data_IF_298971737796
#
_entry.id   IF_298971737796
#
_cell.length_a   1.000
_cell.length_b   1.000
_cell.length_c   1.000
_cell.angle_alpha   90.00
_cell.angle_beta   90.00
_cell.angle_gamma   90.00
#
_symmetry.space_group_name_H-M   'P 1'
#
loop_
_entity.id
_entity.type
_entity.pdbx_description
1 polymer ?
#
# COMPACT_ATOMS: atom_id res chain seq x y z
N UNK A 1 16.03 37.81 4.13
CA UNK A 1 15.90 36.17 3.60
C UNK A 1 15.38 35.77 4.33
N UNK A 2 13.99 35.28 4.70
CA UNK A 2 13.16 34.58 5.43
C UNK A 2 12.99 32.94 4.92
N UNK A 3 13.56 32.33 4.87
CA UNK A 3 13.39 31.21 4.76
C UNK A 3 12.24 30.07 5.58
N UNK A 4 11.19 29.87 4.97
CA UNK A 4 10.05 28.90 5.06
C UNK A 4 11.02 27.38 4.59
N UNK A 5 11.17 26.57 5.90
CA UNK A 5 11.21 25.15 5.89
C UNK A 5 9.66 24.62 5.76
N UNK A 6 8.98 23.93 4.77
CA UNK A 6 7.86 23.59 5.20
C UNK A 6 8.27 21.92 5.40
N UNK A 7 8.35 21.29 6.43
CA UNK A 7 8.58 20.47 7.15
C UNK A 7 7.20 19.71 6.28
N UNK A 8 7.25 18.47 5.19
CA UNK A 8 6.25 17.09 5.36
C UNK A 8 6.30 16.18 5.99
N UNK A 9 5.39 16.69 7.19
CA UNK A 9 4.67 15.49 7.87
C UNK A 9 3.76 14.84 7.36
N UNK A 10 3.88 13.31 6.76
CA UNK A 10 3.62 12.46 6.42
C UNK A 10 1.87 11.90 7.39
N UNK A 11 1.09 12.68 7.54
CA UNK A 11 -0.28 12.38 7.95
C UNK A 11 -0.97 11.92 6.89
N UNK A 12 -1.24 10.03 7.36
CA UNK A 12 -1.36 9.17 6.85
C UNK A 12 -3.53 9.92 7.03
N UNK A 13 -3.81 10.01 6.02
CA UNK A 13 -5.49 10.39 5.54
C UNK A 13 -6.01 8.55 5.47
N UNK A 14 -6.29 8.41 7.11
CA UNK A 14 -7.04 7.20 7.02
C UNK A 14 -9.07 7.62 5.99
N UNK A 15 -9.27 7.32 5.04
CA UNK A 15 -10.72 7.47 4.70
C UNK A 15 -11.07 6.36 4.81
N UNK A 16 -11.80 6.26 6.45
CA UNK A 16 -12.59 5.45 6.77
C UNK A 16 -14.05 5.66 6.40
N UNK A 17 -14.03 5.04 5.44
CA UNK A 17 -16.12 4.92 4.71
C UNK A 17 -16.97 4.25 5.72
N UNK A 18 -16.71 4.74 7.02
CA UNK A 18 -18.46 4.27 7.62
C UNK A 18 -19.01 5.34 8.82
N UNK A 19 -20.15 5.70 7.84
CA UNK A 19 -21.17 6.45 8.32
C UNK A 19 -20.34 7.17 9.71
N UNK A 20 -19.87 8.27 9.81
CA UNK A 20 -20.28 9.63 11.04
C UNK A 20 -20.27 11.07 10.76
N UNK A 21 -21.27 11.90 8.91
CA UNK A 21 -20.65 12.96 8.95
C UNK A 21 -22.11 14.34 9.36
N UNK A 22 -22.09 14.24 10.63
CA UNK A 22 -23.08 14.82 11.15
C UNK A 22 -22.16 16.71 11.28
N UNK A 23 -22.60 17.26 10.81
CA UNK A 23 -22.36 18.86 10.82
C UNK A 23 -21.23 19.38 11.07
N UNK A 24 -20.28 20.25 10.15
CA UNK A 24 -19.45 21.18 9.76
C UNK A 24 -18.19 20.83 9.83
N UNK A 25 -18.17 20.48 8.47
CA UNK A 25 -16.71 20.46 7.61
C UNK A 25 -16.82 21.82 6.86
N UNK A 26 -16.47 22.75 6.12
CA UNK A 26 -16.57 23.10 4.94
C UNK A 26 -16.40 21.40 4.06
N UNK A 27 -16.66 21.75 3.38
CA UNK A 27 -16.57 20.59 1.50
C UNK A 27 -15.37 20.91 1.32
N UNK A 28 -14.74 20.22 1.38
CA UNK A 28 -13.35 20.37 1.00
C UNK A 28 -13.72 19.48 0.30
N UNK A 29 -14.39 19.68 -1.23
CA UNK A 29 -13.65 18.83 -2.57
C UNK A 29 -12.75 18.26 -2.76
N UNK A 30 -12.22 17.45 -2.31
CA UNK A 30 -10.58 16.75 -3.05
C UNK A 30 -11.30 16.77 -5.09
N UNK A 31 -10.54 17.32 -5.32
CA UNK A 31 -10.58 16.86 -7.00
C UNK A 31 -10.63 15.58 -7.06
N UNK A 32 -11.09 14.93 -8.32
CA UNK A 32 -11.38 13.45 -8.80
C UNK A 32 -9.81 12.90 -8.94
N UNK A 33 -9.38 12.00 -8.04
CA UNK A 33 -8.50 11.12 -7.67
C UNK A 33 -7.95 10.79 -9.56
N UNK A 34 -7.09 11.94 -10.17
CA UNK A 34 -6.98 11.83 -11.71
C UNK A 34 -6.18 10.16 -11.59
N UNK A 35 -6.45 9.57 -12.55
CA UNK A 35 -6.34 8.02 -13.02
C UNK A 35 -6.80 6.87 -12.38
N UNK A 36 -7.42 7.21 -11.28
CA UNK A 36 -7.94 6.18 -10.78
C UNK A 36 -9.48 5.60 -11.34
N UNK A 37 -9.21 4.38 -11.48
CA UNK A 37 -10.78 3.25 -11.98
C UNK A 37 -10.60 2.58 -10.92
N UNK A 38 -11.58 2.23 -10.29
CA UNK A 38 -12.25 1.15 -9.62
C UNK A 38 -13.06 0.40 -10.20
N UNK A 39 -13.06 -0.97 -10.59
CA UNK A 39 -13.86 -1.74 -10.40
C UNK A 39 -14.23 -2.99 -9.95
N UNK A 40 -15.54 -3.29 -9.42
CA UNK A 40 -15.98 -4.55 -8.73
C UNK A 40 -17.24 -5.10 -9.78
N UNK A 41 -17.07 -6.35 -9.47
CA UNK A 41 -18.12 -7.36 -10.71
C UNK A 41 -18.05 -8.65 -9.85
N UNK A 42 -18.79 -9.34 -10.02
CA UNK A 42 -18.68 -10.57 -9.43
C UNK A 42 -17.70 -11.81 -9.20
N UNK A 43 -17.29 -11.27 -10.10
CA UNK A 43 -15.20 -12.19 -10.98
C UNK A 43 -14.57 -11.73 -9.75
N UNK A 44 -14.02 -10.78 -9.65
CA UNK A 44 -12.91 -9.94 -9.36
C UNK A 44 -13.29 -8.12 -8.80
N UNK A 45 -12.10 -7.47 -8.02
CA UNK A 45 -11.96 -6.53 -7.69
C UNK A 45 -10.75 -5.62 -8.64
N UNK A 46 -11.30 -4.50 -9.19
CA UNK A 46 -10.07 -4.48 -10.47
C UNK A 46 -9.76 -3.03 -10.21
N UNK A 47 -8.40 -2.40 -9.33
CA UNK A 47 -8.13 -1.19 -9.02
C UNK A 47 -6.55 -0.74 -10.17
N UNK A 48 -7.35 0.27 -10.65
CA UNK A 48 -5.80 0.66 -11.57
C UNK A 48 -5.77 2.46 -11.31
N UNK A 49 -4.30 2.78 -11.19
CA UNK A 49 -4.06 4.16 -10.75
C UNK A 49 -2.72 4.74 -11.24
N UNK A 50 -2.08 5.87 -11.15
CA UNK A 50 -0.89 6.14 -11.85
C UNK A 50 0.03 5.28 -11.73
N UNK A 51 0.10 4.19 -10.72
CA UNK A 51 1.20 3.31 -9.23
C UNK A 51 0.94 1.88 -9.37
N UNK A 52 -0.10 1.63 -9.36
CA UNK A 52 -0.32 0.36 -9.49
C UNK A 52 -2.18 -0.30 -10.38
N UNK A 53 -1.47 -1.24 -10.97
CA UNK A 53 -2.71 -1.79 -11.38
C UNK A 53 -2.98 -2.93 -10.57
N UNK A 54 -3.98 -3.50 -10.09
CA UNK A 54 -4.17 -4.53 -9.29
C UNK A 54 -5.73 -5.41 -10.34
N UNK A 55 -5.71 -6.66 -10.48
CA UNK A 55 -7.07 -7.25 -10.71
C UNK A 55 -7.27 -8.86 -10.30
N UNK A 56 -7.76 -8.59 -8.86
CA UNK A 56 -7.75 -9.21 -7.79
C UNK A 56 -9.02 -10.45 -7.92
N UNK A 57 -9.06 -11.37 -8.24
CA UNK A 57 -10.06 -12.60 -8.13
C UNK A 57 -10.57 -12.81 -7.05
N UNK A 58 -12.04 -13.10 -7.13
CA UNK A 58 -12.61 -13.61 -5.31
C UNK A 58 -12.30 -14.73 -4.93
N UNK A 59 -11.84 -15.56 -6.05
CA UNK A 59 -11.36 -16.94 -5.80
C UNK A 59 -10.00 -16.13 -4.56
N UNK A 60 -9.44 -15.40 -4.92
CA UNK A 60 -8.25 -15.05 -3.67
C UNK A 60 -8.07 -14.15 -2.98
N UNK A 61 -9.30 -13.43 -3.19
CA UNK A 61 -9.43 -12.71 -1.65
C UNK A 61 -11.44 -12.57 -2.13
N UNK A 62 -12.07 -12.92 -1.37
CA UNK A 62 -13.29 -12.96 -1.15
C UNK A 62 -13.41 -11.52 -0.47
N UNK A 63 -14.55 -11.01 -1.76
CA UNK A 63 -15.50 -9.91 -0.97
C UNK A 63 -16.41 -10.29 -0.36
N UNK A 64 -16.87 -9.11 0.92
CA UNK A 64 -18.30 -9.39 1.71
C UNK A 64 -18.57 -7.73 1.04
N UNK A 65 -19.94 -7.52 2.30
CA UNK A 65 -20.22 -6.25 2.66
C UNK A 65 -19.43 -5.51 3.71
N UNK A 66 -18.56 -6.25 4.25
CA UNK A 66 -17.35 -5.89 5.34
C UNK A 66 -16.21 -5.58 5.04
N UNK A 67 -16.01 -5.94 3.76
CA UNK A 67 -14.43 -5.57 3.02
C UNK A 67 -14.34 -3.84 2.88
N UNK A 68 -13.20 -3.82 3.33
CA UNK A 68 -12.79 -2.47 3.41
C UNK A 68 -11.57 -2.67 2.09
N UNK A 69 -11.80 -1.08 1.64
CA UNK A 69 -10.56 -0.92 0.70
C UNK A 69 -10.32 0.54 0.98
N UNK A 70 -8.29 1.10 1.67
CA UNK A 70 -8.47 1.93 1.76
C UNK A 70 -6.99 2.14 0.40
N UNK A 71 -6.87 3.50 0.11
CA UNK A 71 -6.46 4.65 -0.61
C UNK A 71 -4.75 5.18 -0.16
N UNK A 72 -4.15 4.92 0.12
CA UNK A 72 -2.88 6.11 0.64
C UNK A 72 -2.86 7.13 -0.75
N UNK A 73 -2.94 8.31 -0.75
CA UNK A 73 -2.87 9.32 -1.64
C UNK A 73 -1.85 10.53 -1.37
N UNK A 74 -0.72 10.35 -2.60
CA UNK A 74 0.14 11.82 -2.30
C UNK A 74 0.03 12.84 -2.42
N UNK A 75 0.12 14.03 -2.34
CA UNK A 75 0.31 15.45 -3.07
C UNK A 75 1.57 15.54 -3.09
N UNK A 76 1.67 16.17 -4.17
CA UNK A 76 3.34 16.73 -4.84
C UNK A 76 3.32 18.02 -5.59
N UNK A 77 4.17 18.51 -5.08
CA UNK A 77 4.06 19.95 -5.90
C UNK A 77 5.22 20.12 -7.10
N UNK A 78 4.90 19.61 -8.20
CA UNK A 78 6.10 19.71 -9.50
C UNK A 78 5.39 20.94 -10.35
N UNK A 79 6.52 21.82 -10.16
CA UNK A 79 6.47 22.83 -11.28
C UNK A 79 5.53 24.08 -10.99
N UNK A 80 5.19 23.78 -9.20
CA UNK A 80 3.83 25.01 -8.91
C UNK A 80 2.62 24.61 -9.42
N UNK A 81 2.45 22.91 -10.17
CA UNK A 81 1.29 22.50 -10.15
C UNK A 81 1.19 21.27 -8.93
N UNK A 82 0.16 21.27 -8.15
CA UNK A 82 -0.26 20.02 -7.38
C UNK A 82 -0.53 19.34 -8.29
N UNK A 83 0.08 17.89 -7.78
CA UNK A 83 0.32 16.84 -8.59
C UNK A 83 -0.71 16.12 -7.48
N UNK A 84 -1.49 14.77 -7.93
CA UNK A 84 -1.85 13.96 -7.03
C UNK A 84 -1.67 12.58 -7.32
N UNK A 85 -1.37 11.43 -6.54
CA UNK A 85 -0.92 9.83 -6.47
C UNK A 85 -1.83 9.22 -5.78
N UNK A 86 -2.21 7.94 -6.11
CA UNK A 86 -2.37 6.99 -5.67
C UNK A 86 -0.99 5.87 -5.12
N UNK A 87 -0.56 6.02 -3.92
CA UNK A 87 0.79 5.83 -4.09
C UNK A 87 0.88 4.49 -2.98
N UNK A 88 -0.61 4.00 -2.16
CA UNK A 88 -0.91 2.65 -1.57
C UNK A 88 -2.00 1.86 -1.78
N UNK A 89 -2.41 0.43 -1.78
CA UNK A 89 -3.50 0.14 -1.71
C UNK A 89 -3.60 -0.49 -0.33
N UNK A 90 -4.86 -0.63 0.03
CA UNK A 90 -5.34 -1.45 0.93
C UNK A 90 -6.39 -2.27 0.95
N UNK A 91 -6.72 -3.74 0.91
CA UNK A 91 -7.84 -4.17 1.05
C UNK A 91 -7.40 -5.56 2.27
N UNK A 92 -8.80 -5.52 3.03
CA UNK A 92 -9.01 -6.06 4.06
C UNK A 92 -10.21 -6.28 4.33
N UNK A 93 -10.44 -7.79 5.19
CA UNK A 93 -12.08 -7.97 5.43
C UNK A 93 -12.10 -7.67 7.33
N UNK A 94 -12.74 -7.75 7.65
CA UNK A 94 -12.96 -7.73 9.01
C UNK A 94 -12.30 -8.42 9.97
N UNK A 95 -11.27 -7.86 10.72
CA UNK A 95 -10.22 -7.90 11.54
C UNK A 95 -10.47 -9.64 12.54
N UNK A 96 -11.82 -8.99 12.93
CA UNK A 96 -12.64 -10.25 13.82
C UNK A 96 -13.12 -11.41 13.03
N UNK A 97 -13.15 -11.76 11.84
CA UNK A 97 -13.38 -12.42 11.00
C UNK A 97 -12.38 -13.79 11.18
N UNK A 98 -12.87 -14.99 11.19
CA UNK A 98 -12.45 -16.00 10.92
C UNK A 98 -11.46 -16.09 10.08
N UNK A 99 -11.36 -15.83 8.96
CA UNK A 99 -10.37 -16.06 7.58
C UNK A 99 -10.48 -14.26 7.47
N UNK A 100 -9.64 -13.47 8.02
CA UNK A 100 -9.19 -12.09 8.36
C UNK A 100 -8.15 -12.51 7.08
N UNK A 101 -8.19 -11.65 6.17
CA UNK A 101 -7.23 -11.04 4.90
C UNK A 101 -6.90 -10.12 5.14
N UNK A 102 -5.76 -9.49 4.92
CA UNK A 102 -5.12 -8.26 4.07
C UNK A 102 -4.10 -8.04 3.65
N UNK A 103 -4.43 -7.34 2.64
CA UNK A 103 -3.47 -6.79 1.33
C UNK A 103 -3.15 -5.33 1.75
N UNK A 104 -1.54 -5.27 1.07
CA UNK A 104 -1.25 -3.80 1.34
C UNK A 104 -0.03 -3.93 0.07
N UNK A 105 -0.05 -2.93 -0.67
CA UNK A 105 0.68 -2.34 -1.42
C UNK A 105 1.36 -0.92 -1.96
N UNK A 106 2.35 -0.44 -1.07
CA UNK A 106 2.84 0.81 -1.38
C UNK A 106 3.75 1.07 -2.05
N UNK A 107 3.80 2.36 -3.14
CA UNK A 107 5.36 3.13 -3.42
C UNK A 107 6.07 3.57 -2.41
N UNK A 108 7.26 3.33 -2.34
CA UNK A 108 8.25 3.61 -1.38
C UNK A 108 9.04 4.34 -1.95
N UNK A 109 9.17 5.66 -2.00
CA UNK A 109 10.26 6.77 -2.37
C UNK A 109 11.19 6.62 -1.44
N UNK A 110 12.41 7.02 -1.70
CA UNK A 110 13.57 6.94 -1.37
C UNK A 110 13.96 8.51 -0.96
N UNK A 111 13.71 8.36 0.89
CA UNK A 111 14.50 9.56 1.51
C UNK A 111 15.27 10.41 1.51
N UNK A 112 15.42 11.52 1.01
CA UNK A 112 16.34 12.69 0.97
C UNK A 112 17.98 12.74 1.84
N UNK A 113 18.97 12.99 1.40
CA UNK A 113 19.92 12.97 2.43
C UNK A 113 20.04 13.55 3.64
N UNK A 114 18.97 14.33 4.06
CA UNK A 114 19.25 15.16 5.11
C UNK A 114 17.61 14.94 5.86
N UNK A 115 16.80 13.54 5.48
CA UNK A 115 15.69 13.27 6.27
C UNK A 115 15.87 12.89 7.72
N UNK A 116 14.91 12.86 8.16
CA UNK A 116 14.99 12.46 9.52
C UNK A 116 15.87 10.27 9.65
N UNK A 117 16.76 10.08 10.48
CA UNK A 117 17.59 9.16 10.86
C UNK A 117 16.62 7.77 10.82
N UNK A 118 15.48 7.51 11.24
CA UNK A 118 14.46 6.75 11.40
C UNK A 118 14.55 6.21 9.57
N UNK A 119 13.59 7.41 8.85
CA UNK A 119 13.55 7.49 7.85
C UNK A 119 14.46 6.84 6.47
N UNK A 120 16.00 7.30 6.85
CA UNK A 120 17.18 6.52 6.58
C UNK A 120 17.12 5.24 7.14
N UNK A 121 17.34 4.95 7.74
CA UNK A 121 17.17 3.53 8.68
C UNK A 121 16.09 2.83 8.31
N UNK A 122 15.02 2.60 8.09
CA UNK A 122 14.12 2.11 7.28
C UNK A 122 13.90 2.03 6.46
N UNK A 123 14.57 2.86 5.50
CA UNK A 123 14.77 2.70 3.98
C UNK A 123 16.36 1.57 3.73
N UNK A 124 17.04 1.51 4.17
CA UNK A 124 18.05 0.97 4.39
C UNK A 124 17.33 -0.22 4.86
N UNK A 125 16.77 -0.89 5.64
CA UNK A 125 16.34 -2.10 6.24
C UNK A 125 15.32 -3.01 5.03
N UNK A 126 14.42 -1.99 3.89
CA UNK A 126 13.96 -2.30 2.71
C UNK A 126 14.91 -2.55 2.03
N UNK A 127 15.21 -1.84 1.58
CA UNK A 127 16.31 -2.10 0.21
C UNK A 127 17.47 -2.91 -0.06
N UNK A 128 17.85 -3.41 1.70
CA UNK A 128 18.94 -4.93 2.32
C UNK A 128 17.71 -6.28 2.15
N UNK A 129 16.53 -5.41 2.03
CA UNK A 129 15.57 -6.97 2.34
C UNK A 129 15.75 -7.80 3.77
N UNK A 130 15.92 -6.75 4.40
CA UNK A 130 16.16 -7.01 6.06
C UNK A 130 14.49 -7.42 6.79
N UNK A 131 14.70 -8.54 7.68
CA UNK A 131 13.51 -8.86 8.76
C UNK A 131 12.58 -7.18 8.93
N UNK A 132 11.25 -7.47 8.47
CA UNK A 132 10.47 -8.37 8.17
C UNK A 132 10.63 -8.57 6.56
N UNK A 133 11.25 -7.79 5.92
CA UNK A 133 10.91 -7.87 4.42
C UNK A 133 11.75 -8.68 3.83
N UNK A 134 11.93 -9.78 4.14
CA UNK A 134 12.18 -11.34 3.61
C UNK A 134 12.14 -11.85 2.29
N UNK A 135 10.38 -11.70 2.21
CA UNK A 135 10.01 -12.63 1.15
C UNK A 135 9.32 -13.92 2.12
N UNK A 136 9.71 -14.34 3.56
CA UNK A 136 9.19 -15.32 4.38
C UNK A 136 7.90 -15.10 4.70
N UNK A 137 7.28 -15.92 5.17
CA UNK A 137 6.19 -15.84 5.83
C UNK A 137 6.57 -15.99 7.67
N UNK A 138 6.08 -15.28 8.63
CA UNK A 138 6.35 -15.27 9.59
C UNK A 138 5.58 -14.94 10.80
N UNK A 139 5.30 -15.42 11.91
CA UNK A 139 4.34 -15.22 12.90
C UNK A 139 4.38 -14.33 14.06
N UNK A 140 3.39 -13.48 14.60
CA UNK A 140 3.84 -12.74 15.55
C UNK A 140 2.09 -12.25 15.77
N UNK A 141 1.68 -12.28 17.25
CA UNK A 141 0.65 -11.99 17.75
C UNK A 141 -1.01 -12.72 17.61
N UNK A 142 -0.99 -13.63 17.11
CA UNK A 142 -1.31 -14.92 16.54
C UNK A 142 -1.98 -14.58 14.87
N UNK A 143 -1.22 -13.90 14.47
CA UNK A 143 -1.44 -13.93 12.71
C UNK A 143 -0.22 -14.29 11.69
N UNK A 144 -0.47 -14.42 11.09
CA UNK A 144 0.96 -15.20 9.61
C UNK A 144 1.10 -14.27 9.01
N UNK A 145 2.05 -12.85 8.95
CA UNK A 145 2.56 -12.12 7.85
C UNK A 145 3.32 -12.09 7.13
N UNK A 146 3.27 -11.67 5.71
CA UNK A 146 4.19 -11.58 4.70
C UNK A 146 4.74 -10.46 4.57
N UNK A 147 5.93 -9.78 4.49
CA UNK A 147 6.38 -8.77 3.31
C UNK A 147 8.09 -8.85 2.26
N UNK A 148 7.20 -8.28 1.61
CA UNK A 148 8.13 -8.98 0.48
C UNK A 148 8.43 -6.81 -0.15
N UNK A 149 10.17 -6.73 -0.45
CA UNK A 149 10.29 -5.29 -1.04
C UNK A 149 10.39 -6.08 -2.96
N UNK A 150 9.90 -5.49 -3.79
CA UNK A 150 9.49 -5.18 -5.12
C UNK A 150 10.33 -4.29 -5.49
N UNK A 151 11.29 -4.67 -6.64
CA UNK A 151 12.01 -3.61 -7.34
C UNK A 151 11.41 -3.66 -8.71
N UNK A 152 11.64 -2.08 -9.48
CA UNK A 152 11.24 -1.93 -10.48
C UNK A 152 11.95 -2.70 -11.47
N UNK A 153 11.12 -3.20 -12.87
CA UNK A 153 11.58 -4.21 -13.72
C UNK A 153 13.29 -3.26 -14.54
N UNK A 154 14.09 -3.86 -14.37
CA UNK A 154 15.31 -3.67 -14.65
C UNK A 154 16.16 -2.76 -13.80
N UNK A 155 15.77 -2.64 -12.21
CA UNK A 155 17.16 -2.52 -11.28
C UNK A 155 18.10 -3.46 -11.47
N UNK A 156 19.36 -2.74 -11.92
CA UNK A 156 20.39 -3.82 -12.06
C UNK A 156 21.33 -3.85 -10.35
N UNK A 157 20.80 -2.19 -9.97
CA UNK A 157 21.92 -1.95 -8.36
C UNK A 157 20.72 -1.57 -7.68
N UNK A 158 20.54 -2.36 -6.81
CA UNK A 158 19.27 -1.78 -5.55
C UNK A 158 19.64 -0.99 -5.10
N UNK A 159 21.02 -0.78 -4.48
CA UNK A 159 21.55 0.83 -3.61
C UNK A 159 20.62 1.29 -4.38
N UNK A 160 20.94 2.00 -5.43
CA UNK A 160 20.22 3.17 -6.42
C UNK A 160 18.82 3.05 -7.06
N UNK A 161 18.45 2.63 -6.38
CA UNK A 161 16.63 2.20 -6.76
C UNK A 161 16.07 3.91 -6.15
N UNK A 162 15.26 4.39 -6.46
CA UNK A 162 14.78 5.53 -6.08
C UNK A 162 13.87 5.44 -6.02
N UNK A 163 13.01 4.35 -6.02
CA UNK A 163 12.10 4.16 -5.38
C UNK A 163 11.95 2.32 -5.35
N UNK A 164 10.96 1.63 -4.32
CA UNK A 164 10.74 0.43 -4.41
C UNK A 164 9.29 0.60 -3.70
N UNK A 165 8.83 -0.88 -4.13
CA UNK A 165 7.58 -1.23 -3.55
C UNK A 165 7.20 -2.47 -2.67
N UNK A 166 6.39 -2.27 -1.66
CA UNK A 166 6.24 -3.00 -0.41
C UNK A 166 4.96 -3.93 -0.59
N UNK A 167 4.89 -5.00 -0.67
CA UNK A 167 3.93 -6.08 -0.33
C UNK A 167 3.55 -6.24 0.33
N UNK A 168 2.77 -6.33 1.70
CA UNK A 168 2.80 -6.31 2.97
C UNK A 168 1.34 -7.45 2.88
N UNK A 169 1.24 -8.72 3.59
CA UNK A 169 -0.17 -9.64 3.75
C UNK A 169 -0.11 -10.00 4.99
N UNK A 170 -1.65 -10.21 5.60
CA UNK A 170 -1.40 -10.59 7.41
C UNK A 170 -2.84 -11.36 7.01
N UNK A 171 -2.68 -12.95 7.77
CA UNK A 171 -3.62 -13.45 7.66
C UNK A 171 -4.06 -14.02 9.40
N UNK A 172 -5.23 -14.21 9.81
CA UNK A 172 -5.75 -14.78 11.10
C UNK A 172 -5.27 -15.71 11.25
N UNK A 173 -4.46 -16.36 12.37
CA UNK A 173 -4.11 -17.63 12.82
C UNK A 173 -2.80 -17.76 12.51
N UNK A 174 -2.37 -17.84 13.49
CA UNK A 174 -0.75 -18.25 13.32
C UNK A 174 0.14 -19.58 12.77
N UNK A 175 0.93 -20.14 12.06
CA UNK A 175 1.27 -21.36 11.33
C UNK A 175 0.66 -21.42 10.24
N UNK A 176 0.17 -20.46 9.78
CA UNK A 176 -0.43 -20.51 8.35
C UNK A 176 0.11 -20.23 7.19
N UNK A 177 1.58 -20.73 6.85
CA UNK A 177 2.92 -20.53 6.45
C UNK A 177 2.51 -20.64 5.03
N UNK A 178 2.18 -21.63 4.49
CA UNK A 178 1.57 -22.99 3.36
C UNK A 178 0.77 -22.11 2.22
N UNK A 179 -0.46 -21.54 3.51
CA UNK A 179 -1.36 -20.62 2.98
C UNK A 179 -1.44 -19.16 2.50
N UNK A 180 -0.14 -18.99 3.14
CA UNK A 180 0.10 -17.16 2.99
C UNK A 180 1.13 -17.22 1.81
N UNK A 181 1.93 -18.37 1.39
CA UNK A 181 2.69 -18.45 0.28
C UNK A 181 1.95 -18.57 -0.95
N UNK A 182 0.31 -19.72 -1.10
CA UNK A 182 -0.56 -20.05 -1.91
C UNK A 182 -1.04 -18.51 -2.30
N UNK A 183 -1.58 -17.94 -0.94
CA UNK A 183 -2.05 -16.58 -1.35
C UNK A 183 -1.36 -15.62 -1.87
N UNK A 184 -0.06 -15.40 -1.53
CA UNK A 184 1.25 -14.31 -2.39
C UNK A 184 1.30 -14.58 -3.58
N UNK A 185 1.41 -15.74 -3.96
CA UNK A 185 1.65 -16.38 -5.28
C UNK A 185 0.59 -16.23 -6.39
N UNK A 186 -0.67 -16.21 -5.95
CA UNK A 186 -1.72 -16.11 -6.74
C UNK A 186 -2.23 -14.25 -6.45
N UNK A 187 -1.93 -13.80 -5.48
CA UNK A 187 -1.99 -12.46 -5.65
C UNK A 187 -1.04 -11.41 -6.32
N UNK A 188 0.16 -12.33 -6.12
CA UNK A 188 1.33 -11.39 -7.05
C UNK A 188 1.27 -11.98 -9.13
N UNK A 189 0.47 -12.69 -9.45
CA UNK A 189 0.02 -12.27 -10.82
C UNK A 189 -0.77 -11.98 -11.45
N UNK A 190 -1.44 -11.30 -10.16
CA UNK A 190 -2.49 -10.13 -10.65
C UNK A 190 -2.02 -8.19 -10.03
N UNK A 191 -0.86 -8.61 -9.95
CA UNK A 191 -0.45 -6.85 -9.82
C UNK A 191 0.52 -6.52 -10.51
N UNK A 192 0.15 -5.03 -11.05
CA UNK A 192 1.38 -4.46 -11.83
C UNK A 192 1.49 -3.12 -11.52
N UNK A 193 2.91 -3.20 -11.51
CA UNK A 193 3.19 -2.09 -11.41
C UNK A 193 3.64 -0.88 -12.79
N UNK A 194 2.51 0.29 -12.94
CA UNK A 194 2.57 1.17 -13.95
C UNK A 194 4.00 2.47 -13.90
N UNK A 195 4.26 2.14 -15.06
CA UNK A 195 5.36 2.66 -15.56
C UNK A 195 5.01 4.34 -15.51
#
# INVERSE_FOLDING_TARGET
VLGISTEITEELIEIASSECFSSRLSKTVYPPFDNLELKHSDEAISINSSVISVDIPKTVFETTDKTMLGLGVAFELKNNILQQKVRSLELYSNRKSENYKYIHFSENIKPEKDARKEAISLWNQKINKGTPYTAIPYNQDNFTFYDEIIFEEGTKNRRQAERIFLLSCEMSGANKISEMELFVENLKKNIKINK
#
